data_IF_160955516836
#
_entry.id   IF_160955516836
#
_cell.length_a   1.000
_cell.length_b   1.000
_cell.length_c   1.000
_cell.angle_alpha   90.00
_cell.angle_beta   90.00
_cell.angle_gamma   90.00
#
_symmetry.space_group_name_H-M   'P 1'
#
loop_
_entity.id
_entity.type
_entity.pdbx_description
1 polymer ?
#
# COMPACT_ATOMS: atom_id res chain seq x y z
N UNK A 1 -17.84 0.93 1.53
CA UNK A 1 -16.46 0.77 2.00
C UNK A 1 -15.44 0.84 1.52
N UNK A 2 -15.37 0.45 -0.10
CA UNK A 2 -14.28 0.51 -0.69
C UNK A 2 -14.00 1.67 -1.79
N UNK A 3 -14.83 2.50 -1.73
CA UNK A 3 -15.02 3.88 -2.50
C UNK A 3 -14.37 4.75 -1.52
N UNK A 4 -14.52 4.63 -0.77
CA UNK A 4 -14.09 5.43 0.49
C UNK A 4 -12.85 5.10 1.15
N UNK A 5 -11.70 4.26 0.83
CA UNK A 5 -11.01 4.04 0.72
C UNK A 5 -10.13 4.81 -0.43
N UNK A 6 -10.34 4.43 -1.27
CA UNK A 6 -9.82 5.22 -2.36
C UNK A 6 -10.23 6.25 -2.27
N UNK A 7 -11.59 7.36 -2.19
CA UNK A 7 -11.71 8.29 -1.86
C UNK A 7 -10.46 9.06 -0.48
N UNK A 8 -10.08 8.10 0.04
CA UNK A 8 -9.38 8.76 1.51
C UNK A 8 -7.86 8.80 0.54
N UNK A 9 -7.59 7.88 -0.06
CA UNK A 9 -6.33 7.59 -0.66
C UNK A 9 -6.12 9.02 -1.35
N UNK A 10 -6.96 9.41 -2.60
CA UNK A 10 -6.97 10.70 -3.41
C UNK A 10 -6.83 11.83 -2.56
N UNK A 11 -7.78 11.84 -0.93
CA UNK A 11 -7.80 12.57 -0.10
C UNK A 11 -5.82 12.99 0.21
N UNK A 12 -5.35 12.33 0.62
CA UNK A 12 -4.32 12.52 0.92
C UNK A 12 -3.16 12.75 -0.11
N UNK A 13 -3.51 12.78 -1.31
CA UNK A 13 -2.56 13.71 -2.42
C UNK A 13 -2.34 12.32 -3.67
N UNK A 14 -2.90 11.49 -3.40
CA UNK A 14 -2.72 10.64 -3.89
C UNK A 14 -3.21 10.79 -5.54
N UNK A 15 -2.35 10.56 -6.78
CA UNK A 15 -3.02 11.11 -8.27
C UNK A 15 -3.36 9.66 -8.70
N UNK A 16 -5.06 9.23 -8.99
CA UNK A 16 -5.25 8.48 -9.64
C UNK A 16 -4.86 8.08 -11.14
N UNK A 17 -4.22 7.62 -10.89
CA UNK A 17 -3.21 6.80 -12.65
C UNK A 17 -2.40 5.68 -12.07
N UNK A 18 -2.65 4.57 -13.46
CA UNK A 18 -1.70 3.48 -13.12
C UNK A 18 -0.50 3.56 -12.56
N UNK A 19 0.29 4.79 -12.62
CA UNK A 19 2.07 5.53 -11.82
C UNK A 19 1.79 5.19 -10.60
N UNK A 20 0.69 5.13 -9.39
CA UNK A 20 0.93 4.91 -8.46
C UNK A 20 0.67 4.05 -7.78
N UNK A 21 1.97 3.61 -6.92
CA UNK A 21 2.03 2.51 -6.88
C UNK A 21 1.15 2.05 -5.21
N UNK A 22 0.55 1.29 -4.56
CA UNK A 22 0.38 1.48 -3.12
C UNK A 22 0.95 0.10 -2.42
N UNK A 23 1.54 0.36 -1.24
CA UNK A 23 2.13 -1.00 -0.57
C UNK A 23 0.79 -1.39 0.21
N UNK A 24 0.83 -2.85 0.28
CA UNK A 24 -0.04 -3.88 1.27
C UNK A 24 0.74 -5.00 1.76
N UNK A 25 1.21 -4.47 3.30
CA UNK A 25 1.94 -5.55 4.00
C UNK A 25 1.02 -6.18 4.92
N UNK A 26 0.57 -7.01 4.74
CA UNK A 26 -0.39 -7.84 5.31
C UNK A 26 -0.30 -9.44 4.86
N UNK A 27 -0.83 -9.75 5.82
CA UNK A 27 -1.38 -11.96 5.59
C UNK A 27 -2.41 -11.47 4.85
N UNK A 28 -2.54 -12.91 3.86
CA UNK A 28 -3.71 -12.79 3.12
C UNK A 28 -4.91 -13.06 4.30
N UNK A 29 -5.72 -11.75 3.99
CA UNK A 29 -6.67 -11.78 4.82
C UNK A 29 -7.60 -10.87 4.04
N UNK A 30 -9.15 -10.65 4.71
CA UNK A 30 -9.99 -10.05 4.24
C UNK A 30 -10.17 -8.30 3.94
N UNK A 31 -8.64 -7.64 4.80
CA UNK A 31 -8.06 -6.29 4.41
C UNK A 31 -7.66 -6.26 3.18
N UNK A 32 -6.44 -7.34 3.07
CA UNK A 32 -5.84 -7.55 1.97
C UNK A 32 -6.47 -7.55 0.39
N UNK A 33 -7.55 -8.24 0.35
CA UNK A 33 -8.71 -7.93 -0.48
C UNK A 33 -9.34 -6.73 -0.85
N UNK A 34 -9.65 -6.62 0.11
CA UNK A 34 -10.28 -4.85 0.41
C UNK A 34 -9.43 -3.89 -0.56
N UNK A 35 -8.16 -4.05 0.49
CA UNK A 35 -7.73 -2.97 -0.37
C UNK A 35 -7.03 -2.89 -2.04
N UNK A 36 -7.23 -4.53 -2.33
CA UNK A 36 -6.85 -4.46 -3.94
C UNK A 36 -8.27 -4.00 -4.58
N UNK A 37 -9.74 -4.08 -4.27
CA UNK A 37 -10.51 -3.68 -4.62
C UNK A 37 -10.48 -2.27 -4.94
N UNK A 38 -10.17 -1.68 -3.52
CA UNK A 38 -10.36 -0.45 -3.58
C UNK A 38 -9.49 0.53 -3.98
N UNK A 39 -8.30 -0.38 -4.69
CA UNK A 39 -7.23 0.80 -5.40
C UNK A 39 -7.66 0.96 -6.56
N UNK A 40 -8.26 -0.44 -7.29
CA UNK A 40 -8.74 -0.18 -8.93
C UNK A 40 -9.97 0.59 -9.03
N UNK A 41 -10.55 0.77 -9.02
CA UNK A 41 -11.13 1.84 -8.99
C UNK A 41 -10.60 3.27 -9.37
N UNK A 42 -9.54 3.55 -8.71
CA UNK A 42 -9.01 4.88 -8.54
C UNK A 42 -7.48 4.82 -9.48
N UNK A 43 -7.51 3.37 -10.56
CA UNK A 43 -6.14 3.25 -11.26
C UNK A 43 -4.60 2.76 -10.99
N UNK A 44 -4.66 2.73 -9.16
CA UNK A 44 -3.85 2.90 -8.35
C UNK A 44 -3.26 1.45 -8.24
N UNK A 45 -1.74 0.85 -8.86
CA UNK A 45 -1.89 -0.21 -8.76
C UNK A 45 -0.93 -0.82 -7.00
N UNK A 46 -1.37 -2.00 -6.86
CA UNK A 46 -1.35 -2.52 -5.38
C UNK A 46 0.07 -2.94 -5.50
N UNK A 47 0.91 -2.59 -5.03
CA UNK A 47 2.04 -4.07 -4.53
C UNK A 47 2.49 -4.62 -2.96
N UNK A 48 2.32 -5.80 -3.04
CA UNK A 48 2.15 -6.99 -2.06
C UNK A 48 3.66 -7.18 -1.11
N UNK A 49 3.27 -7.30 -0.21
CA UNK A 49 4.40 -7.29 0.62
C UNK A 49 4.33 -8.13 1.89
N UNK A 50 5.60 -9.25 1.40
CA UNK A 50 5.01 -10.59 2.94
C UNK A 50 6.22 -10.54 4.02
N UNK A 51 5.90 -10.89 4.80
CA UNK A 51 7.26 -11.68 5.59
C UNK A 51 8.27 -12.70 5.42
N UNK A 52 7.45 -13.36 4.32
CA UNK A 52 8.43 -14.30 4.08
C UNK A 52 9.92 -14.35 2.70
N UNK A 53 9.55 -13.03 2.45
CA UNK A 53 10.57 -12.37 1.75
C UNK A 53 12.09 -11.99 2.65
N UNK A 54 11.66 -11.36 3.69
CA UNK A 54 12.70 -11.11 4.94
C UNK A 54 13.01 -9.33 4.77
N UNK A 55 13.23 -9.49 5.88
CA UNK A 55 13.81 -7.45 6.21
C UNK A 55 14.19 -6.76 5.23
N UNK A 56 15.24 -7.25 4.04
CA UNK A 56 15.87 -6.69 3.44
C UNK A 56 15.10 -6.27 2.27
N UNK A 57 14.24 -7.64 1.50
CA UNK A 57 13.13 -7.49 0.72
C UNK A 57 12.17 -6.42 1.14
N UNK A 58 11.16 -5.93 2.34
CA UNK A 58 10.79 -4.83 2.72
C UNK A 58 11.36 -3.35 2.16
N UNK A 59 12.70 -3.41 2.51
CA UNK A 59 13.14 -2.16 2.19
C UNK A 59 13.49 -1.92 0.69
N UNK A 60 13.89 -3.16 0.34
CA UNK A 60 14.42 -2.74 -1.14
C UNK A 60 12.54 -2.87 -1.82
N UNK A 61 11.94 -3.37 -1.67
CA UNK A 61 9.97 -3.16 -2.46
C UNK A 61 9.82 -1.66 -2.30
N UNK A 62 10.34 -1.72 -0.72
CA UNK A 62 9.74 -0.11 -0.94
C UNK A 62 10.26 0.77 -1.37
N UNK A 63 11.75 1.13 -1.41
CA UNK A 63 12.71 1.88 -2.20
C UNK A 63 12.08 2.08 -4.08
N UNK A 64 12.39 0.28 -4.72
CA UNK A 64 12.16 0.32 -5.58
C UNK A 64 11.08 0.48 -6.11
N UNK A 65 9.92 0.20 -5.10
CA UNK A 65 8.42 0.61 -5.66
C UNK A 65 7.70 2.05 -5.71
N UNK A 66 9.19 2.90 -4.75
CA UNK A 66 9.01 4.20 -4.78
C UNK A 66 7.75 4.95 -3.83
N UNK A 67 7.54 3.90 -3.07
CA UNK A 67 6.09 3.45 -2.31
C UNK A 67 5.87 4.83 -1.16
N UNK A 68 4.96 5.63 -1.44
CA UNK A 68 4.72 6.76 -0.62
C UNK A 68 3.61 6.11 0.39
N UNK A 69 3.27 5.40 0.20
CA UNK A 69 2.10 4.74 1.22
C UNK A 69 1.96 2.91 1.29
N UNK A 70 1.61 2.74 2.52
CA UNK A 70 2.21 1.50 3.10
C UNK A 70 1.28 1.20 4.12
N UNK A 71 0.34 0.19 3.94
CA UNK A 71 -0.93 -0.55 4.34
C UNK A 71 -0.07 -1.74 5.47
N UNK A 72 -0.38 -1.62 6.64
CA UNK A 72 0.22 -2.64 7.56
C UNK A 72 -1.13 -3.32 8.63
N UNK A 73 -0.96 -4.60 8.43
CA UNK A 73 -2.13 -5.51 9.06
C UNK A 73 -1.67 -5.79 10.36
N UNK A 74 -0.49 -5.46 11.31
CA UNK A 74 0.14 -5.68 12.06
C UNK A 74 1.24 -4.88 12.85
N UNK A 75 1.07 -4.80 14.18
CA UNK A 75 2.12 -3.83 14.92
C UNK A 75 3.23 -3.91 14.74
N UNK A 76 3.65 -4.76 14.53
CA UNK A 76 5.19 -5.82 14.15
C UNK A 76 5.75 -4.78 13.15
N UNK A 77 4.91 -4.90 11.64
CA UNK A 77 4.73 -4.24 10.73
C UNK A 77 5.05 -2.97 10.59
N UNK A 78 4.16 -2.14 11.37
CA UNK A 78 4.07 -0.82 11.43
C UNK A 78 5.51 0.06 12.13
N UNK A 79 5.88 -0.79 13.52
CA UNK A 79 7.20 -0.28 13.30
C UNK A 79 8.57 -0.81 13.20
N UNK A 80 8.58 -1.94 11.99
CA UNK A 80 9.77 -2.10 11.08
C UNK A 80 9.94 -1.32 10.42
N UNK A 81 8.50 -0.24 9.50
CA UNK A 81 8.56 0.47 8.86
C UNK A 81 9.23 1.93 8.93
N UNK A 82 8.60 2.03 10.31
CA UNK A 82 8.98 3.14 11.09
C UNK A 82 10.51 3.17 11.27
N UNK A 83 11.50 1.76 11.39
CA UNK A 83 12.46 1.45 11.39
C UNK A 83 13.09 1.88 10.74
N UNK A 84 12.57 1.50 9.24
CA UNK A 84 13.37 1.44 8.42
C UNK A 84 13.60 2.48 7.25
N UNK A 85 12.55 3.53 8.04
CA UNK A 85 12.52 5.02 7.09
C UNK A 85 14.39 5.52 6.80
N UNK A 86 15.29 5.43 7.43
CA UNK A 86 16.35 6.07 6.68
C UNK A 86 16.43 5.76 5.27
N UNK A 87 16.85 4.36 5.02
CA UNK A 87 16.39 3.24 3.49
C UNK A 87 15.11 3.71 2.86
N UNK A 88 14.09 3.68 4.11
CA UNK A 88 13.03 4.23 2.80
C UNK A 88 12.29 5.80 2.65
N UNK A 89 13.03 6.06 2.36
CA UNK A 89 13.06 7.63 2.47
C UNK A 89 11.78 8.49 1.63
N UNK A 90 11.55 7.66 0.70
CA UNK A 90 10.00 7.92 -0.06
C UNK A 90 8.40 7.50 0.56
N UNK A 91 8.64 6.88 1.51
CA UNK A 91 7.28 6.28 2.54
C UNK A 91 7.16 7.85 3.45
N UNK A 92 6.08 8.40 3.06
CA UNK A 92 5.29 9.14 3.74
C UNK A 92 4.00 9.48 4.71
N UNK A 93 3.80 7.79 4.56
CA UNK A 93 2.38 7.50 5.38
C UNK A 93 2.16 5.37 4.93
N UNK A 94 2.20 5.46 6.41
CA UNK A 94 1.70 4.11 6.88
C UNK A 94 0.09 4.09 7.30
N UNK A 95 -0.81 3.43 7.19
CA UNK A 95 -2.14 3.00 7.19
C UNK A 95 -2.12 1.85 7.97
N UNK A 96 -2.22 1.87 9.35
CA UNK A 96 -2.25 1.01 10.45
C UNK A 96 -3.51 0.18 10.14
N UNK A 97 -3.81 -1.40 10.14
CA UNK A 97 -5.19 -1.71 10.40
C UNK A 97 -5.44 -2.15 11.68
N UNK A 98 -4.71 -2.22 12.85
CA UNK A 98 -4.81 -1.98 14.24
C UNK A 98 -4.65 -0.61 14.63
N UNK A 99 -5.29 -0.41 15.60
CA UNK A 99 -4.62 0.90 16.67
C UNK A 99 -3.59 1.26 17.19
N UNK A 100 -2.88 1.70 16.36
CA UNK A 100 -1.66 2.23 17.29
C UNK A 100 -1.19 2.80 18.68
N UNK A 101 -0.92 2.76 19.33
CA UNK A 101 -0.65 3.49 20.69
C UNK A 101 -0.28 5.12 20.27
N UNK A 102 -0.17 6.35 21.41
CA UNK A 102 0.04 7.60 21.18
C UNK A 102 1.27 7.43 20.71
N UNK A 103 2.27 6.21 21.86
CA UNK A 103 3.80 6.58 21.85
C UNK A 103 4.28 6.19 20.08
N UNK A 104 3.70 4.96 19.72
CA UNK A 104 4.05 5.43 18.03
C UNK A 104 3.78 5.89 17.35
N UNK A 105 2.68 6.87 17.30
CA UNK A 105 2.35 7.64 16.38
C UNK A 105 3.19 8.91 16.64
N UNK A 106 3.76 9.40 17.83
CA UNK A 106 5.19 10.05 17.96
C UNK A 106 6.18 9.49 17.79
N UNK A 107 6.24 8.48 17.64
CA UNK A 107 7.81 7.83 17.49
C UNK A 107 7.99 8.03 15.88
N UNK A 108 6.45 7.60 14.99
CA UNK A 108 6.40 7.83 13.55
C UNK A 108 7.11 9.36 13.38
N UNK A 109 5.52 10.04 13.77
CA UNK A 109 6.07 11.41 13.90
C UNK A 109 7.21 12.08 13.93
N UNK A 110 8.16 11.71 14.62
CA UNK A 110 9.43 12.13 14.76
C UNK A 110 10.45 11.97 13.48
N UNK A 111 9.73 10.62 12.90
CA UNK A 111 10.99 10.39 11.93
C UNK A 111 10.15 11.19 10.63
N UNK A 112 9.19 12.11 10.53
CA UNK A 112 8.59 12.22 9.18
C UNK A 112 7.49 11.45 8.52
N UNK A 113 7.10 10.18 9.02
CA UNK A 113 6.11 9.78 8.53
C UNK A 113 5.22 10.10 9.59
N UNK A 114 3.51 9.99 8.67
CA UNK A 114 2.35 9.82 9.05
C UNK A 114 1.78 8.76 9.40
N UNK A 115 1.82 8.04 10.23
CA UNK A 115 0.75 7.19 11.40
C UNK A 115 -0.78 7.35 10.77
N UNK A 116 -1.64 6.98 10.13
CA UNK A 116 -3.06 6.89 10.24
C UNK A 116 -3.31 5.23 10.56
N UNK A 117 -4.56 5.71 11.84
CA UNK A 117 -5.57 4.51 11.27
C UNK A 117 -6.50 4.17 9.88
N UNK A 118 -7.12 2.82 9.72
CA UNK A 118 -7.27 2.62 8.89
C UNK A 118 -8.91 3.10 8.28
N UNK A 119 -9.76 3.39 9.95
CA UNK A 119 -11.19 3.81 9.88
C UNK A 119 -10.46 5.55 9.93
N UNK A 120 -9.68 6.41 10.21
CA UNK A 120 -9.54 7.31 9.79
C UNK A 120 -9.41 7.53 8.24
N UNK A 121 -8.80 6.74 7.37
CA UNK A 121 -8.46 6.87 6.08
C UNK A 121 -10.43 7.05 5.53
N UNK A 122 -10.80 5.79 6.11
CA UNK A 122 -12.10 5.67 5.41
C UNK A 122 -13.05 6.62 5.57
N UNK A 123 -12.88 7.45 7.07
CA UNK A 123 -13.55 8.69 7.46
C UNK A 123 -13.25 9.63 6.79
N UNK A 124 -12.03 10.28 6.37
CA UNK A 124 -11.53 10.92 5.14
C UNK A 124 -12.19 10.65 3.72
N UNK A 125 -12.07 9.70 2.97
CA UNK A 125 -13.38 9.64 1.84
C UNK A 125 -14.31 9.29 1.88
N UNK A 126 -15.19 9.12 3.51
CA UNK A 126 -16.08 9.31 3.40
C UNK A 126 -16.50 10.64 3.41
N UNK A 127 -16.16 11.65 3.89
CA UNK A 127 -16.03 13.22 3.95
C UNK A 127 -15.37 13.85 2.62
N UNK A 128 -14.73 13.39 1.97
CA UNK A 128 -14.05 13.67 0.77
C UNK A 128 -14.46 12.79 -0.78
N UNK A 129 -15.58 12.32 -0.79
CA UNK A 129 -16.08 11.19 -1.85
C UNK A 129 -15.13 12.24 -3.23
N UNK A 130 -14.32 10.86 -4.05
CA UNK A 130 -13.87 11.22 -5.26
C UNK A 130 -14.69 10.59 -6.36
N UNK A 131 -14.96 10.86 -7.71
CA UNK A 131 -15.17 10.18 -8.21
C UNK A 131 -14.12 9.17 -9.15
N UNK A 132 -14.70 7.97 -9.16
CA UNK A 132 -13.95 6.72 -9.70
C UNK A 132 -13.19 7.28 -10.80
N UNK A 133 -11.67 6.87 -11.39
CA UNK A 133 -10.95 6.74 -12.72
C UNK A 133 -10.70 5.65 -12.16
N UNK A 134 -11.44 3.77 -12.97
CA UNK A 134 -10.83 3.11 -13.93
C UNK A 134 -9.60 3.15 -14.63
N UNK A 135 -9.28 1.50 -14.75
CA UNK A 135 -7.98 1.74 -15.31
C UNK A 135 -8.36 0.98 -16.81
N UNK A 136 -7.68 0.78 -17.39
CA UNK A 136 -7.78 0.09 -18.78
C UNK A 136 -7.01 -0.98 -18.68
N UNK A 137 -7.87 -1.91 -19.83
CA UNK A 137 -7.24 -3.47 -19.97
C UNK A 137 -6.31 -3.62 -20.12
N UNK A 138 -5.46 -3.26 -20.28
CA UNK A 138 -3.77 -3.04 -20.64
C UNK A 138 -2.94 -2.49 -19.67
N UNK A 139 -3.86 -1.65 -18.56
CA UNK A 139 -2.74 -1.35 -17.32
C UNK A 139 -2.52 -2.39 -16.63
N UNK A 140 -1.70 -1.80 -15.49
CA UNK A 140 -0.96 -2.67 -14.07
C UNK A 140 -1.91 -2.94 -13.48
N UNK A 141 -2.30 -4.78 -12.80
CA UNK A 141 -3.21 -4.57 -12.11
C UNK A 141 -2.54 -4.89 -10.38
N UNK A 142 -1.14 -5.11 -10.16
CA UNK A 142 -0.97 -5.55 -9.54
C UNK A 142 0.88 -6.23 -9.46
N UNK A 143 1.75 -5.70 -8.50
CA UNK A 143 2.95 -6.29 -8.98
C UNK A 143 3.12 -7.06 -7.33
N UNK A 144 3.62 -8.22 -7.76
CA UNK A 144 4.19 -9.32 -6.32
C UNK A 144 5.44 -9.49 -6.42
N UNK A 145 6.33 -8.79 -5.76
CA UNK A 145 7.83 -9.85 -5.16
C UNK A 145 7.76 -10.83 -5.19
N UNK A 146 8.54 -11.64 -6.15
CA UNK A 146 9.14 -12.75 -5.75
C UNK A 146 10.74 -12.93 -4.81
N UNK A 147 11.36 -13.81 -4.47
CA UNK A 147 12.48 -13.98 -3.77
C UNK A 147 13.44 -14.19 -5.13
N UNK A 148 14.07 -13.88 -5.83
CA UNK A 148 15.05 -13.67 -6.83
C UNK A 148 16.13 -15.15 -6.89
N UNK A 149 16.82 -15.41 -7.56
CA UNK A 149 18.23 -16.61 -7.25
C UNK A 149 19.21 -16.12 -7.25
N UNK A 150 18.80 -14.54 -7.57
CA UNK A 150 20.41 -13.85 -7.33
C UNK A 150 20.27 -12.92 -6.43
N UNK A 151 20.11 -13.31 -5.17
CA UNK A 151 19.98 -12.27 -4.28
C UNK A 151 18.84 -11.27 -3.68
N UNK A 152 18.69 -10.28 -4.76
CA UNK A 152 17.79 -9.03 -4.86
C UNK A 152 16.25 -9.77 -5.42
N UNK A 153 15.18 -9.63 -4.42
CA UNK A 153 13.86 -9.72 -5.10
C UNK A 153 13.57 -9.02 -6.16
N UNK A 154 13.14 -10.03 -7.02
CA UNK A 154 12.31 -9.45 -8.34
C UNK A 154 11.23 -9.04 -8.69
N UNK A 155 10.73 -8.00 -8.78
CA UNK A 155 9.52 -7.23 -8.97
C UNK A 155 9.01 -8.17 -10.15
N UNK A 156 8.04 -8.92 -10.08
CA UNK A 156 7.56 -10.08 -11.21
C UNK A 156 5.95 -9.24 -11.19
N UNK A 157 6.16 -8.12 -12.61
CA UNK A 157 5.11 -7.47 -12.90
C UNK A 157 4.10 -8.25 -13.13
N UNK A 158 2.93 -8.15 -12.73
CA UNK A 158 1.56 -8.45 -13.06
C UNK A 158 0.43 -7.58 -13.98
N UNK A 159 1.23 -7.95 -15.75
CA UNK A 159 0.01 -6.69 -16.15
C UNK A 159 -1.25 -7.28 -16.11
N UNK A 160 -2.32 -6.63 -16.09
CA UNK A 160 -3.91 -7.29 -16.08
C UNK A 160 -3.83 -7.53 -17.44
N UNK A 161 -3.84 -9.38 -17.45
CA UNK A 161 -4.55 -9.85 -18.87
C UNK A 161 -5.67 -10.65 -18.35
N UNK A 162 -6.01 -10.88 -16.62
CA UNK A 162 -6.33 -12.36 -16.35
C UNK A 162 -7.40 -11.77 -15.10
N UNK A 163 -8.22 -10.36 -14.73
CA UNK A 163 -9.33 -10.31 -13.89
C UNK A 163 -10.50 -10.65 -14.46
N UNK A 164 -10.74 -10.25 -15.82
CA UNK A 164 -11.81 -10.90 -15.98
C UNK A 164 -12.07 -10.74 -17.34
N UNK A 165 -11.73 -12.20 -17.70
CA UNK A 165 -12.91 -13.02 -18.72
C UNK A 165 -13.64 -14.36 -18.32
N UNK A 166 -14.37 -14.14 -17.55
CA UNK A 166 -15.85 -15.12 -16.89
C UNK A 166 -16.42 -15.01 -18.25
N UNK A 167 -16.21 -15.82 -18.92
CA UNK A 167 -17.27 -16.51 -20.35
C UNK A 167 -18.08 -17.19 -19.40
#
# INVERSE_FOLDING_TARGET
MIHEIGSGMVHMGLKKSNETLVGIYASANVHYALLLYASWPFSFVPVGIYDSLGIDAVRYITKHANLKIIFADNMQRVKNLIEYRESTSTLETIVSLLEPSFSLIEQAKSKGIQLITYDELIKMGRNNPTEPQPPQPTDTALILYTSGTTGDPKGNIIISFFIIQAN
#
